data_IF_152258549045
#
_entry.id   IF_152258549045
#
_cell.length_a   1.000
_cell.length_b   1.000
_cell.length_c   1.000
_cell.angle_alpha   90.00
_cell.angle_beta   90.00
_cell.angle_gamma   90.00
#
_symmetry.space_group_name_H-M   'P 1'
#
loop_
_entity.id
_entity.type
_entity.pdbx_description
1 polymer ?
#
# COMPACT_ATOMS: atom_id res chain seq x y z
N UNK A 1 -0.23 6.17 -25.60
CA UNK A 1 0.59 6.83 -25.74
C UNK A 1 1.17 8.03 -24.20
N UNK A 2 2.80 8.02 -24.18
CA UNK A 2 2.52 8.61 -22.88
C UNK A 2 2.65 9.38 -22.04
N UNK A 3 1.60 10.28 -22.58
CA UNK A 3 1.38 11.50 -22.10
C UNK A 3 0.23 11.63 -21.44
N UNK A 4 -0.46 10.03 -21.44
CA UNK A 4 -1.63 10.37 -20.36
C UNK A 4 -1.53 9.86 -18.95
N UNK A 5 -0.77 8.99 -18.96
CA UNK A 5 -0.44 8.43 -17.88
C UNK A 5 0.40 9.78 -16.48
N UNK A 6 1.29 10.59 -16.99
CA UNK A 6 1.35 11.83 -16.33
C UNK A 6 0.12 12.66 -16.10
N UNK A 7 -1.13 12.54 -16.31
CA UNK A 7 -1.68 14.01 -16.04
C UNK A 7 -1.89 13.47 -15.01
N UNK A 8 -2.50 14.84 -14.13
CA UNK A 8 -2.67 14.43 -12.52
C UNK A 8 -3.29 13.56 -12.05
N UNK A 9 -4.44 13.33 -12.69
CA UNK A 9 -5.50 12.89 -12.75
C UNK A 9 -5.45 11.64 -12.57
N UNK A 10 -4.53 10.97 -12.62
CA UNK A 10 -3.93 9.61 -13.24
C UNK A 10 -2.81 9.00 -12.13
N UNK A 11 -1.71 10.38 -12.11
CA UNK A 11 -0.62 9.93 -11.54
C UNK A 11 -0.51 10.12 -9.87
N UNK A 12 -1.88 11.19 -9.50
CA UNK A 12 -1.70 11.43 -7.92
C UNK A 12 -2.06 9.90 -7.14
N UNK A 13 -3.23 9.60 -7.90
CA UNK A 13 -3.57 8.34 -6.94
C UNK A 13 -2.64 7.08 -7.50
N UNK A 14 -1.95 6.73 -8.50
CA UNK A 14 -1.17 6.07 -8.42
C UNK A 14 0.34 6.41 -7.82
N UNK A 15 0.88 7.19 -7.30
CA UNK A 15 1.91 7.73 -6.49
C UNK A 15 1.63 7.04 -4.71
N UNK A 16 -0.21 7.74 -4.34
CA UNK A 16 -0.87 7.26 -2.89
C UNK A 16 -0.84 5.98 -3.06
N UNK A 17 -1.03 5.24 -4.16
CA UNK A 17 -1.24 3.74 -3.92
C UNK A 17 0.54 3.37 -3.39
N UNK A 18 1.61 3.72 -4.29
CA UNK A 18 2.76 3.55 -4.44
C UNK A 18 3.53 3.72 -2.53
N UNK A 19 2.43 5.10 -2.25
CA UNK A 19 3.24 5.27 -0.93
C UNK A 19 2.52 4.37 0.23
N UNK A 20 1.10 3.61 -0.11
CA UNK A 20 0.97 2.59 0.72
C UNK A 20 1.44 1.52 0.73
N UNK A 21 2.42 0.96 -0.28
CA UNK A 21 3.17 -0.15 -0.32
C UNK A 21 4.31 -0.13 0.55
N UNK A 22 4.55 1.16 1.47
CA UNK A 22 5.98 1.63 2.56
C UNK A 22 5.21 0.94 3.71
N UNK A 23 3.74 1.31 3.95
CA UNK A 23 3.14 0.88 4.99
C UNK A 23 3.20 -0.53 5.18
N UNK A 24 3.10 -1.53 4.29
CA UNK A 24 3.49 -3.16 4.26
C UNK A 24 4.79 -2.88 4.47
N UNK A 25 5.99 -2.60 4.22
CA UNK A 25 7.38 -2.81 4.55
C UNK A 25 7.54 -2.32 5.92
N UNK A 26 7.28 -0.99 6.14
CA UNK A 26 7.08 -0.28 7.39
C UNK A 26 6.76 -1.61 8.60
N UNK A 27 5.36 -1.87 8.55
CA UNK A 27 4.88 -2.52 9.13
C UNK A 27 5.15 -3.92 9.68
N UNK A 28 5.43 -5.12 8.36
CA UNK A 28 6.47 -6.21 8.22
C UNK A 28 7.80 -5.98 9.35
N UNK A 29 8.40 -4.89 9.27
CA UNK A 29 9.51 -4.94 9.59
C UNK A 29 9.80 -4.74 11.11
N UNK A 30 8.26 -3.71 11.32
CA UNK A 30 8.56 -3.81 13.07
C UNK A 30 7.99 -4.96 13.41
N UNK A 31 6.85 -5.65 13.04
CA UNK A 31 6.91 -7.12 13.55
C UNK A 31 7.76 -8.09 13.72
N UNK A 32 8.57 -7.99 12.51
CA UNK A 32 9.43 -9.16 12.63
C UNK A 32 10.71 -8.77 13.52
N UNK A 33 11.23 -7.31 13.70
CA UNK A 33 11.44 -7.06 14.85
C UNK A 33 11.41 -7.30 16.39
N UNK A 34 9.52 -7.08 16.44
CA UNK A 34 9.08 -7.15 17.86
C UNK A 34 9.36 -8.73 18.01
N UNK A 35 9.39 -9.81 16.69
CA UNK A 35 9.62 -10.90 17.12
C UNK A 35 10.65 -11.47 17.77
N UNK A 36 11.98 -10.88 16.61
CA UNK A 36 13.76 -10.98 17.30
C UNK A 36 13.92 -10.81 18.91
N UNK A 37 12.72 -9.63 19.52
CA UNK A 37 13.23 -9.19 20.80
C UNK A 37 12.53 -10.24 21.48
N UNK A 38 12.30 -9.92 23.06
CA UNK A 38 12.19 -10.13 24.26
C UNK A 38 10.70 -10.02 24.51
N UNK A 39 10.15 -9.26 23.46
CA UNK A 39 8.66 -8.67 23.08
C UNK A 39 7.84 -9.74 23.37
N UNK A 40 7.54 -10.69 22.05
CA UNK A 40 6.69 -11.84 22.40
C UNK A 40 6.97 -12.62 22.99
N UNK A 41 7.72 -13.17 23.83
CA UNK A 41 7.90 -13.68 24.96
C UNK A 41 7.18 -13.36 26.04
N UNK A 42 7.37 -11.78 26.17
CA UNK A 42 6.86 -10.84 27.44
C UNK A 42 4.22 -10.70 26.81
N UNK A 43 4.52 -10.98 26.00
CA UNK A 43 2.95 -11.04 24.94
C UNK A 43 2.88 -12.26 25.24
N UNK A 44 3.52 -13.58 25.11
CA UNK A 44 2.68 -14.59 25.09
C UNK A 44 2.33 -15.19 27.10
N UNK A 45 3.12 -14.63 27.53
CA UNK A 45 2.31 -14.70 29.46
C UNK A 45 1.07 -13.62 29.25
N UNK A 46 0.87 -12.56 28.74
CA UNK A 46 -0.24 -11.96 28.62
C UNK A 46 -1.42 -12.37 27.80
N UNK A 47 -2.91 -12.19 28.78
CA UNK A 47 -4.21 -12.66 28.53
C UNK A 47 -4.62 -12.14 27.36
N UNK A 48 -3.76 -11.92 26.00
CA UNK A 48 -4.63 -11.34 24.84
C UNK A 48 -4.66 -12.23 23.34
N UNK A 49 -5.71 -12.25 23.02
CA UNK A 49 -5.89 -13.30 21.74
C UNK A 49 -5.20 -12.81 20.75
N UNK A 50 -5.13 -13.43 19.84
CA UNK A 50 -4.60 -13.41 18.50
C UNK A 50 -4.79 -12.12 17.57
N UNK A 51 -5.96 -11.95 17.82
CA UNK A 51 -6.92 -11.05 16.76
C UNK A 51 -6.90 -9.09 17.56
N UNK A 52 -6.45 -9.85 18.94
CA UNK A 52 -6.44 -7.61 19.38
C UNK A 52 -4.66 -7.88 19.29
N UNK A 53 -3.78 -8.73 18.79
CA UNK A 53 -2.57 -8.37 18.18
C UNK A 53 -2.92 -7.55 16.70
N UNK A 54 -3.40 -8.24 16.04
CA UNK A 54 -3.54 -7.91 14.76
C UNK A 54 -4.10 -6.55 14.60
N UNK A 55 -5.40 -6.51 15.66
CA UNK A 55 -5.94 -5.19 15.34
C UNK A 55 -4.79 -4.17 15.95
N UNK A 56 -4.29 -3.87 17.31
CA UNK A 56 -2.76 -3.58 17.91
C UNK A 56 -2.33 -2.80 16.46
N UNK A 57 -1.80 -3.59 15.71
CA UNK A 57 -1.28 -3.35 14.78
C UNK A 57 -1.29 -2.85 13.80
N UNK A 58 -2.89 -3.21 13.14
CA UNK A 58 -3.62 -2.64 11.98
C UNK A 58 -3.98 -1.14 12.37
N UNK A 59 -4.63 -0.75 13.72
CA UNK A 59 -5.35 0.49 13.88
C UNK A 59 -4.46 1.78 13.64
N UNK A 60 -3.13 1.48 13.96
CA UNK A 60 -2.23 2.60 13.74
C UNK A 60 -1.85 3.13 12.37
N UNK A 61 -2.43 1.81 11.15
CA UNK A 61 -2.01 1.95 9.85
C UNK A 61 -3.08 2.70 8.98
N UNK A 62 -4.40 2.99 9.87
CA UNK A 62 -5.61 3.77 9.53
C UNK A 62 -5.14 5.29 9.20
N UNK A 63 -4.69 5.85 10.45
CA UNK A 63 -4.79 7.53 10.03
C UNK A 63 -3.06 7.49 9.58
N UNK A 64 -2.25 6.46 9.54
CA UNK A 64 -1.00 6.66 8.47
C UNK A 64 -1.13 6.72 7.12
N UNK A 65 -2.08 5.56 6.74
CA UNK A 65 -2.62 5.59 5.48
C UNK A 65 -2.84 7.17 5.18
N UNK A 66 -4.46 7.25 5.90
CA UNK A 66 -5.36 8.74 5.83
C UNK A 66 -4.21 9.98 5.56
N UNK A 67 -3.13 9.89 6.26
CA UNK A 67 -2.38 10.97 6.49
C UNK A 67 -1.54 11.25 4.74
N UNK A 68 -1.02 9.86 4.72
CA UNK A 68 -0.33 9.62 3.19
C UNK A 68 -1.56 9.99 2.04
N UNK A 69 -2.60 9.49 1.98
CA UNK A 69 -3.90 10.08 1.01
C UNK A 69 -4.48 11.24 0.89
N UNK A 70 -3.91 11.98 2.26
CA UNK A 70 -4.29 13.62 1.87
C UNK A 70 -3.00 14.06 1.72
N UNK A 71 -2.63 14.00 2.13
CA UNK A 71 -1.06 15.07 1.29
C UNK A 71 -0.74 14.32 0.09
N UNK A 72 -0.74 13.41 -0.44
CA UNK A 72 -0.62 12.79 -1.87
C UNK A 72 -2.04 13.92 -3.10
N UNK A 73 -3.33 13.63 -2.52
CA UNK A 73 -4.45 14.44 -2.83
C UNK A 73 -4.19 16.05 -2.63
N UNK A 74 -3.44 16.39 -1.54
CA UNK A 74 -3.87 18.09 -1.44
C UNK A 74 -2.62 18.59 -2.49
N UNK A 75 -1.69 17.56 -2.46
CA UNK A 75 -0.43 18.45 -3.33
C UNK A 75 -1.19 18.40 -4.83
N UNK A 76 -1.89 17.19 -5.38
CA UNK A 76 -2.35 17.25 -6.40
C UNK A 76 -3.48 18.24 -6.80
N UNK A 77 -4.17 19.18 -5.78
CA UNK A 77 -4.98 20.53 -6.15
C UNK A 77 -3.91 21.31 -6.61
N UNK A 78 -3.33 21.18 -5.72
CA UNK A 78 -1.95 22.87 -6.12
C UNK A 78 -1.43 21.99 -8.02
N UNK A 79 -1.07 20.99 -7.85
CA UNK A 79 -0.64 20.29 -9.28
C UNK A 79 -2.09 20.18 -10.59
N UNK A 80 -2.90 20.92 -10.02
CA UNK A 80 -4.56 21.47 -11.17
C UNK A 80 -5.45 19.90 -10.98
N UNK A 81 -5.29 18.83 -9.95
CA UNK A 81 -6.44 18.47 -9.99
C UNK A 81 -7.94 19.17 -9.94
N UNK A 82 -9.12 19.28 -10.79
CA UNK A 82 -10.13 19.60 -10.52
C UNK A 82 -10.74 18.73 -9.53
N UNK A 83 -11.22 19.93 -8.41
CA UNK A 83 -11.87 19.81 -7.09
C UNK A 83 -13.12 19.87 -7.69
N UNK A 84 -13.61 17.97 -7.14
CA UNK A 84 -14.66 17.59 -7.89
C UNK A 84 -14.90 16.55 -6.91
N UNK A 85 -16.50 15.80 -6.43
CA UNK A 85 -16.65 14.76 -6.18
C UNK A 85 -15.68 13.43 -6.40
N UNK A 86 -15.38 13.44 -7.59
CA UNK A 86 -14.78 12.26 -7.75
C UNK A 86 -13.42 12.26 -7.14
N UNK A 87 -12.88 12.76 -6.59
CA UNK A 87 -11.84 13.05 -5.79
C UNK A 87 -11.96 12.22 -4.42
N UNK A 88 -13.34 12.48 -4.12
CA UNK A 88 -13.95 11.53 -3.07
C UNK A 88 -14.14 10.19 -3.22
N UNK A 89 -14.74 10.30 -3.96
CA UNK A 89 -14.66 8.41 -4.78
C UNK A 89 -12.93 7.93 -4.99
N UNK A 90 -12.03 8.26 -5.25
CA UNK A 90 -10.73 8.32 -5.74
C UNK A 90 -10.25 7.85 -4.01
N UNK A 91 -10.91 8.75 -2.62
CA UNK A 91 -10.29 8.38 -1.21
C UNK A 91 -11.13 7.50 -0.81
N UNK A 92 -12.02 6.82 -1.40
CA UNK A 92 -12.91 5.79 -0.93
C UNK A 92 -12.00 4.57 -1.68
N UNK A 93 -11.59 4.59 -3.17
CA UNK A 93 -10.95 3.72 -3.41
C UNK A 93 -10.06 2.97 -2.97
N UNK A 94 -9.43 3.93 -2.14
CA UNK A 94 -7.79 3.83 -1.03
C UNK A 94 -8.34 2.64 -0.50
N UNK A 95 -9.07 2.23 0.37
CA UNK A 95 -9.62 1.36 1.47
C UNK A 95 -9.35 0.19 1.52
N UNK A 96 -10.04 -0.32 0.60
CA UNK A 96 -9.28 -1.80 0.20
C UNK A 96 -8.08 -2.27 0.06
N UNK A 97 -7.33 -0.99 -0.97
CA UNK A 97 -5.64 -0.86 -1.15
C UNK A 97 -5.04 -1.25 0.88
N UNK A 98 -5.31 -0.23 1.44
CA UNK A 98 -4.99 0.17 2.51
C UNK A 98 -5.06 -0.70 3.46
N UNK A 99 -6.55 -1.85 3.49
CA UNK A 99 -6.34 -3.29 4.39
C UNK A 99 -5.58 -4.58 3.54
N UNK A 100 -5.49 -4.77 2.46
CA UNK A 100 -4.69 -5.33 1.93
C UNK A 100 -3.16 -4.96 2.14
N UNK A 101 -2.48 -3.69 1.81
CA UNK A 101 -1.16 -3.18 2.36
C UNK A 101 -0.54 -3.92 4.09
N UNK A 102 -1.62 -3.24 4.63
CA UNK A 102 -1.66 -3.77 6.20
C UNK A 102 -1.93 -5.03 6.32
N UNK A 103 -2.59 -6.20 6.10
CA UNK A 103 -2.78 -7.45 6.87
C UNK A 103 -1.98 -8.13 5.70
N UNK A 104 -0.94 -7.90 4.96
CA UNK A 104 0.23 -8.02 4.05
C UNK A 104 1.37 -7.79 4.54
N UNK A 105 1.72 -6.88 4.90
CA UNK A 105 2.66 -6.08 5.78
C UNK A 105 2.86 -6.89 7.53
N UNK A 106 1.25 -7.34 8.02
CA UNK A 106 1.66 -7.86 9.43
C UNK A 106 2.09 -9.58 8.90
N UNK A 107 1.33 -10.29 7.65
CA UNK A 107 1.55 -11.45 7.08
C UNK A 107 3.25 -11.44 7.30
N UNK A 108 3.75 -10.71 6.32
CA UNK A 108 5.14 -10.86 6.11
C UNK A 108 5.84 -10.63 7.72
N UNK A 109 5.30 -9.68 8.48
CA UNK A 109 6.08 -9.71 10.07
C UNK A 109 5.55 -10.88 10.55
N UNK A 110 4.84 -11.58 10.53
CA UNK A 110 5.23 -12.97 11.43
C UNK A 110 5.69 -14.13 10.94
N UNK A 111 5.77 -14.55 9.23
CA UNK A 111 6.24 -15.13 8.62
C UNK A 111 8.00 -14.94 8.77
N UNK A 112 8.35 -13.98 8.29
CA UNK A 112 10.19 -13.87 7.55
C UNK A 112 10.84 -13.15 8.60
N UNK A 113 11.57 -12.53 9.13
CA UNK A 113 12.88 -12.26 9.74
C UNK A 113 13.04 -10.69 9.16
N UNK A 114 13.50 -9.54 10.33
CA UNK A 114 13.74 -8.45 9.60
C UNK A 114 14.41 -8.00 8.24
N UNK A 115 15.47 -9.25 8.06
CA UNK A 115 16.15 -8.83 6.67
C UNK A 115 15.50 -9.19 5.17
N UNK A 116 14.37 -10.38 5.52
CA UNK A 116 13.78 -11.13 4.30
C UNK A 116 12.65 -9.94 4.33
N UNK A 117 11.88 -9.29 5.23
CA UNK A 117 10.95 -8.16 4.92
C UNK A 117 11.59 -7.32 4.58
N UNK A 118 12.11 -6.89 4.66
CA UNK A 118 13.35 -5.95 3.94
C UNK A 118 13.40 -6.04 2.28
N UNK A 119 13.72 -7.25 2.05
CA UNK A 119 14.28 -7.92 0.61
C UNK A 119 12.81 -7.76 -0.07
N UNK A 120 11.94 -8.51 0.57
CA UNK A 120 10.47 -8.58 -0.33
C UNK A 120 9.87 -7.67 -0.07
N UNK A 121 9.87 -6.77 0.61
CA UNK A 121 8.96 -5.47 0.64
C UNK A 121 9.44 -4.76 -0.50
N UNK A 122 11.14 -4.29 -0.64
CA UNK A 122 11.77 -4.03 -1.55
C UNK A 122 11.01 -4.45 -3.00
N UNK A 123 10.72 -5.76 -3.15
CA UNK A 123 10.53 -6.27 -4.50
C UNK A 123 8.92 -5.71 -4.63
N UNK A 124 8.13 -5.99 -3.42
CA UNK A 124 6.85 -5.43 -3.91
C UNK A 124 6.38 -4.09 -3.96
N UNK A 125 7.30 -3.31 -3.83
CA UNK A 125 7.41 -2.12 -3.93
C UNK A 125 8.07 -1.70 -5.18
N UNK A 126 8.85 -2.52 -6.14
CA UNK A 126 8.80 -2.11 -6.88
C UNK A 126 8.04 -2.84 -8.16
N UNK A 127 7.68 -4.02 -7.73
CA UNK A 127 6.08 -4.50 -8.25
C UNK A 127 4.82 -3.54 -8.38
N UNK A 128 4.63 -3.31 -7.48
CA UNK A 128 4.03 -2.09 -7.53
C UNK A 128 4.25 -0.77 -8.81
N UNK A 129 5.15 -0.36 -8.38
CA UNK A 129 5.55 0.70 -9.22
C UNK A 129 5.36 0.41 -10.56
N UNK A 130 6.11 -0.58 -11.17
CA UNK A 130 5.68 -1.45 -12.73
C UNK A 130 4.43 -1.96 -12.85
N UNK A 131 4.02 -2.57 -12.12
CA UNK A 131 2.06 -2.99 -12.19
C UNK A 131 1.03 -2.31 -11.65
N UNK A 132 0.88 -1.26 -11.48
CA UNK A 132 0.56 -0.24 -10.39
C UNK A 132 -0.56 0.71 -11.91
N UNK A 133 0.31 0.39 -12.75
CA UNK A 133 0.07 1.85 -13.84
C UNK A 133 -0.04 3.42 -14.05
N UNK A 134 0.61 3.37 -12.44
CA UNK A 134 1.32 4.94 -11.96
C UNK A 134 1.92 5.53 -13.09
N UNK A 135 2.90 4.95 -13.69
CA UNK A 135 4.10 5.53 -13.98
C UNK A 135 4.34 4.83 -15.44
N UNK A 136 4.00 3.78 -15.84
CA UNK A 136 4.23 3.37 -16.84
C UNK A 136 2.92 2.42 -17.78
N UNK A 137 2.19 3.01 -18.65
CA UNK A 137 1.30 1.82 -19.41
C UNK A 137 1.25 0.63 -19.68
N UNK A 138 -0.07 -0.37 -18.68
CA UNK A 138 0.23 -1.31 -18.70
C UNK A 138 -0.49 -1.79 -20.12
N UNK A 139 -0.91 -1.25 -21.31
CA UNK A 139 -0.83 -1.57 -22.20
C UNK A 139 0.33 -2.11 -23.26
N UNK A 140 1.68 -1.48 -22.90
CA UNK A 140 3.09 -1.27 -22.81
C UNK A 140 3.54 -2.72 -22.60
N UNK A 141 3.09 -3.64 -21.47
CA UNK A 141 3.73 -4.84 -20.94
C UNK A 141 3.03 -5.65 -21.55
N UNK A 142 2.40 -5.72 -22.67
CA UNK A 142 1.89 -7.11 -23.57
C UNK A 142 0.19 -7.61 -23.10
N UNK A 143 -0.34 -8.32 -23.60
CA UNK A 143 -1.40 -9.22 -23.00
C UNK A 143 -1.24 -9.87 -21.49
N UNK A 144 -0.56 -10.47 -21.27
CA UNK A 144 -0.17 -11.73 -20.59
C UNK A 144 -0.36 -10.87 -19.46
N UNK A 145 0.45 -9.52 -18.87
CA UNK A 145 0.61 -9.31 -18.24
C UNK A 145 -0.41 -8.41 -17.60
N UNK A 146 -1.07 -7.44 -18.37
CA UNK A 146 -2.46 -6.99 -18.31
C UNK A 146 -3.70 -7.96 -17.27
N UNK A 147 -3.39 -9.20 -17.93
CA UNK A 147 -4.66 -10.23 -16.99
C UNK A 147 -4.21 -10.31 -15.74
N UNK A 148 -2.86 -10.35 -15.21
CA UNK A 148 -2.35 -10.36 -14.31
C UNK A 148 -2.50 -9.55 -13.43
N UNK A 149 -2.75 -8.38 -14.32
CA UNK A 149 -2.64 -6.74 -12.98
C UNK A 149 -3.80 -6.46 -12.97
N UNK A 150 -4.94 -6.98 -13.58
CA UNK A 150 -6.17 -6.66 -13.28
C UNK A 150 -6.93 -7.84 -12.75
N UNK A 151 -5.74 -8.95 -12.08
CA UNK A 151 -6.18 -9.36 -10.78
C UNK A 151 -5.66 -9.03 -9.66
N UNK A 152 -4.81 -7.91 -9.94
CA UNK A 152 -3.99 -7.63 -8.58
C UNK A 152 -5.07 -6.07 -8.44
N UNK A 153 -4.81 -5.69 -7.00
CA UNK A 153 -6.02 -4.47 -6.30
C UNK A 153 -4.78 -3.63 -6.68
N UNK A 154 -3.55 -3.19 -7.53
CA UNK A 154 -3.05 -2.21 -7.74
C UNK A 154 -3.46 -1.58 -9.02
N UNK A 155 -4.24 -2.08 -9.96
CA UNK A 155 -4.34 -1.24 -11.35
C UNK A 155 -5.57 -1.17 -10.64
N UNK A 156 -6.34 -1.63 -10.37
CA UNK A 156 -8.18 -1.21 -10.01
C UNK A 156 -8.00 -0.07 -8.94
N UNK A 157 -7.13 0.49 -8.17
CA UNK A 157 -6.81 1.83 -7.57
C UNK A 157 -6.36 2.84 -7.73
N UNK A 158 -6.27 2.69 -9.42
CA UNK A 158 -5.22 3.77 -10.34
C UNK A 158 -6.36 4.31 -11.56
N UNK A 159 -7.47 3.41 -11.74
CA UNK A 159 -8.30 3.63 -12.69
C UNK A 159 -9.77 4.11 -12.05
N UNK A 160 -9.81 4.29 -11.07
CA UNK A 160 -10.98 4.79 -10.21
C UNK A 160 -11.12 6.32 -10.28
#
# INVERSE_FOLDING_TARGET
APIEVFQPVNIVPGLTVFGFTFITMFLGMLIAKDKSSSFLTRLFISPLRPRDFILGYFIPVLPMAAIIAVSCLVTGLFVGIPLSVKLVYTFLSFIPFVLFSGFFGIFLGVLCRETQVMAVGNIYIIASALLGGAWMDLEILGKTLKTITDFLPFSHAIEA
#
